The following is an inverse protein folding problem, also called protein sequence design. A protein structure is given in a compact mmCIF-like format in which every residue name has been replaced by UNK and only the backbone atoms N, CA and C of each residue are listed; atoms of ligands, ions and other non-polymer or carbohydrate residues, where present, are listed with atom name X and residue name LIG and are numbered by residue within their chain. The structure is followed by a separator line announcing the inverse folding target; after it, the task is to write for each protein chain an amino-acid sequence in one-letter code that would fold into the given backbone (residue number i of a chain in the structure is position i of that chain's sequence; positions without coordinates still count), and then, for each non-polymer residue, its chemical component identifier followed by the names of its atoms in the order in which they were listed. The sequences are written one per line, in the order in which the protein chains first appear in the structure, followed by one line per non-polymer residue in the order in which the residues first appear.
data_IF_881247066294
#
_entry.id   IF_881247066294
#
_cell.length_a   1.000
_cell.length_b   1.000
_cell.length_c   1.000
_cell.angle_alpha   90.00
_cell.angle_beta   90.00
_cell.angle_gamma   90.00
#
_symmetry.space_group_name_H-M   'P 1'
#
loop_
_entity.id
_entity.type
_entity.pdbx_description
1 polymer ?
#
# COMPACT_ATOMS: atom_id res chain seq x y z
N UNK A 1 25.66 8.86 59.62
CA UNK A 1 26.04 7.29 59.91
C UNK A 1 25.45 6.54 58.51
N UNK A 2 26.35 6.15 57.98
CA UNK A 2 26.19 5.11 56.75
C UNK A 2 25.29 4.47 56.24
N UNK A 3 24.90 4.82 54.91
CA UNK A 3 24.87 3.91 53.62
C UNK A 3 24.19 2.57 53.51
N UNK A 4 23.64 2.58 52.76
CA UNK A 4 23.74 1.20 51.59
C UNK A 4 22.91 1.21 50.49
N UNK A 5 23.79 1.14 49.54
CA UNK A 5 23.30 1.74 48.46
C UNK A 5 22.86 0.16 47.45
N UNK A 6 21.78 0.02 47.16
CA UNK A 6 21.38 -1.48 46.35
C UNK A 6 20.75 -1.14 44.92
N UNK A 7 21.44 -1.31 43.98
CA UNK A 7 21.18 -1.79 43.10
C UNK A 7 20.28 -2.35 42.49
N UNK A 8 19.00 -1.40 41.61
CA UNK A 8 18.04 -1.99 40.86
C UNK A 8 18.85 -2.40 39.45
N UNK A 9 18.82 -3.76 39.01
CA UNK A 9 19.13 -3.89 37.54
C UNK A 9 17.94 -4.07 36.62
N UNK A 10 17.63 -2.59 36.39
CA UNK A 10 16.26 -2.85 34.96
C UNK A 10 17.06 -3.34 33.88
N UNK A 11 16.27 -4.72 34.30
CA UNK A 11 16.10 -5.54 32.53
C UNK A 11 15.09 -5.23 31.29
N UNK A 12 15.66 -4.74 30.06
CA UNK A 12 15.05 -3.94 29.52
C UNK A 12 14.63 -5.16 28.74
N UNK A 13 13.35 -5.44 28.61
CA UNK A 13 12.45 -6.13 27.62
C UNK A 13 12.14 -5.98 26.13
N UNK A 14 12.77 -5.58 25.39
CA UNK A 14 12.39 -5.25 24.34
C UNK A 14 11.36 -5.99 23.71
N UNK A 15 9.96 -5.17 23.77
CA UNK A 15 8.67 -6.42 22.96
C UNK A 15 8.82 -6.08 21.25
N UNK A 16 9.45 -6.40 20.78
CA UNK A 16 9.50 -6.90 19.66
C UNK A 16 7.24 -7.35 18.91
N UNK A 17 6.68 -6.86 18.64
CA UNK A 17 5.58 -7.41 18.83
C UNK A 17 5.68 -7.39 17.29
N UNK A 18 6.04 -9.17 16.69
CA UNK A 18 5.56 -9.36 15.57
C UNK A 18 4.61 -9.58 15.22
N UNK A 19 3.92 -9.04 13.70
CA UNK A 19 2.60 -9.36 13.37
C UNK A 19 2.56 -11.10 13.07
N UNK A 20 1.92 -11.67 13.34
CA UNK A 20 1.22 -13.25 12.88
C UNK A 20 0.71 -13.21 11.66
N UNK A 21 1.06 -13.94 10.74
CA UNK A 21 0.24 -14.35 9.28
C UNK A 21 -0.54 -15.99 9.28
N UNK A 22 -1.69 -16.38 9.66
CA UNK A 22 -1.94 -17.66 9.27
C UNK A 22 -3.06 -17.96 8.24
N UNK A 23 -2.62 -18.54 7.00
CA UNK A 23 -3.06 -19.08 5.72
C UNK A 23 -4.22 -20.32 6.13
N UNK A 24 -5.37 -19.53 5.39
CA UNK A 24 -6.96 -20.39 5.09
C UNK A 24 -7.14 -20.13 3.60
N UNK A 25 -7.58 -21.41 3.08
CA UNK A 25 -7.71 -21.74 1.94
C UNK A 25 -9.08 -21.73 1.63
N UNK A 26 -9.69 -21.08 1.00
CA UNK A 26 -10.88 -21.51 0.84
C UNK A 26 -11.32 -20.91 -0.68
N UNK A 27 -11.56 -21.26 -1.73
CA UNK A 27 -11.88 -21.35 -2.90
C UNK A 27 -11.89 -19.84 -4.00
N UNK A 28 -11.03 -19.76 -4.56
CA UNK A 28 -10.83 -18.66 -5.45
C UNK A 28 -9.95 -17.07 -5.24
N UNK A 29 -10.10 -16.98 -3.60
CA UNK A 29 -9.81 -15.70 -3.22
C UNK A 29 -8.20 -16.31 -2.58
N UNK A 30 -7.45 -15.74 -2.90
CA UNK A 30 -6.12 -16.04 -2.06
C UNK A 30 -6.08 -14.92 -0.57
N UNK A 31 -6.63 -15.28 0.30
CA UNK A 31 -6.44 -14.53 1.66
C UNK A 31 -5.39 -14.96 2.46
N UNK A 32 -4.47 -13.53 2.97
CA UNK A 32 -3.28 -14.14 3.81
C UNK A 32 -3.64 -13.21 5.27
N UNK A 33 -3.39 -13.83 6.46
CA UNK A 33 -3.22 -13.26 7.65
C UNK A 33 -2.08 -12.73 7.89
N UNK A 34 -1.74 -11.80 8.81
CA UNK A 34 -0.60 -11.27 8.82
C UNK A 34 -0.09 -11.70 9.91
N UNK A 35 0.93 -12.71 9.77
CA UNK A 35 1.57 -13.38 10.58
C UNK A 35 3.02 -14.39 9.95
N UNK A 36 4.36 -14.30 10.77
CA UNK A 36 5.59 -14.84 10.23
C UNK A 36 5.35 -16.37 9.17
N UNK A 37 4.66 -16.13 8.09
CA UNK A 37 5.07 -17.22 7.36
C UNK A 37 6.87 -17.73 6.95
N UNK A 38 7.07 -19.01 6.37
CA UNK A 38 8.16 -19.48 5.86
C UNK A 38 7.84 -18.66 4.87
N UNK A 39 9.41 -17.82 4.13
CA UNK A 39 9.40 -16.96 2.96
C UNK A 39 8.85 -17.19 1.52
N UNK A 40 9.28 -18.62 1.51
CA UNK A 40 9.15 -19.42 0.01
C UNK A 40 7.99 -19.60 -0.37
N UNK A 41 6.81 -19.91 0.61
CA UNK A 41 5.94 -20.29 -0.25
C UNK A 41 4.84 -19.44 -0.36
N UNK A 42 5.12 -18.15 -0.15
CA UNK A 42 4.08 -17.07 -0.67
C UNK A 42 5.11 -16.53 -1.94
N UNK A 43 6.23 -16.29 -2.05
CA UNK A 43 6.98 -16.09 -3.75
C UNK A 43 6.81 -16.81 -4.46
N UNK A 44 6.39 -18.23 -4.55
CA UNK A 44 5.83 -18.75 -5.89
C UNK A 44 4.19 -18.48 -6.52
N UNK A 45 3.63 -17.45 -5.54
CA UNK A 45 1.74 -17.06 -5.74
C UNK A 45 2.21 -15.94 -6.24
N UNK A 46 3.13 -15.34 -6.74
CA UNK A 46 3.21 -13.66 -7.28
C UNK A 46 4.01 -13.85 -8.31
N UNK A 47 3.13 -13.21 -9.78
CA UNK A 47 3.52 -13.50 -11.03
C UNK A 47 5.70 -12.83 -11.11
N UNK A 48 6.27 -13.31 -11.31
CA UNK A 48 7.72 -12.83 -11.64
C UNK A 48 7.45 -11.45 -12.31
N UNK A 49 8.21 -10.66 -12.23
CA UNK A 49 8.26 -9.18 -12.23
C UNK A 49 9.44 -9.28 -13.20
N UNK A 50 9.00 -10.27 -14.17
CA UNK A 50 10.52 -10.53 -15.02
C UNK A 50 10.80 -9.26 -16.59
N UNK A 51 9.46 -8.41 -16.62
CA UNK A 51 9.22 -8.14 -17.70
C UNK A 51 10.36 -6.72 -17.80
N UNK A 52 10.80 -6.24 -17.09
CA UNK A 52 11.84 -5.11 -17.26
C UNK A 52 13.09 -4.72 -16.29
N UNK A 53 12.75 -6.02 -15.30
CA UNK A 53 13.98 -6.02 -14.50
C UNK A 53 14.64 -4.82 -13.50
N UNK A 54 13.09 -4.41 -13.25
CA UNK A 54 13.48 -3.43 -12.05
C UNK A 54 12.82 -4.68 -10.62
N UNK A 55 13.64 -3.91 -9.28
CA UNK A 55 13.28 -4.71 -8.28
C UNK A 55 11.88 -4.51 -7.83
N UNK A 56 10.95 -5.39 -7.65
CA UNK A 56 9.77 -4.74 -6.92
C UNK A 56 9.62 -4.02 -5.21
N UNK A 57 8.37 -3.56 -5.09
CA UNK A 57 8.42 -2.46 -4.13
C UNK A 57 7.34 -3.74 -2.70
N UNK A 58 8.44 -4.52 -1.68
CA UNK A 58 8.30 -5.24 -0.83
C UNK A 58 7.30 -4.21 -0.32
N UNK A 59 6.27 -4.77 0.66
CA UNK A 59 5.41 -3.86 1.13
C UNK A 59 4.75 -4.30 2.55
N UNK A 60 4.37 -6.01 2.87
CA UNK A 60 3.94 -6.96 3.71
C UNK A 60 4.41 -8.09 3.99
N UNK A 61 5.80 -8.37 4.57
CA UNK A 61 6.42 -9.08 4.32
C UNK A 61 7.07 -9.88 3.05
N UNK A 62 6.23 -10.86 2.58
CA UNK A 62 6.88 -11.60 1.19
C UNK A 62 5.84 -11.17 0.09
N UNK A 63 4.85 -9.88 0.38
CA UNK A 63 4.32 -9.50 -0.31
C UNK A 63 4.97 -8.57 -1.66
N UNK A 64 4.98 -8.25 -2.53
CA UNK A 64 5.59 -7.13 -3.53
C UNK A 64 4.31 -6.17 -4.67
N UNK A 65 4.64 -5.03 -4.45
CA UNK A 65 4.35 -4.58 -5.92
C UNK A 65 5.04 -4.22 -6.89
N UNK A 66 4.91 -4.16 -7.62
CA UNK A 66 5.81 -3.43 -9.47
C UNK A 66 5.25 -2.47 -9.52
N UNK A 67 7.24 -1.89 -9.35
CA UNK A 67 7.26 -0.59 -9.44
C UNK A 67 7.09 -0.18 -10.83
N UNK A 68 6.35 0.96 -11.03
CA UNK A 68 6.47 1.90 -12.37
C UNK A 68 4.38 1.39 -13.30
N UNK A 69 4.40 0.81 -12.06
CA UNK A 69 2.44 0.40 -12.25
C UNK A 69 1.91 1.01 -11.54
N UNK A 70 0.55 0.70 -11.48
CA UNK A 70 -1.03 1.71 -10.76
C UNK A 70 -1.41 -0.24 -10.78
N UNK A 71 -1.45 -0.51 -8.91
CA UNK A 71 -2.22 -0.96 -8.22
C UNK A 71 -3.46 -0.56 -7.21
N UNK A 72 -4.48 -1.68 -7.44
CA UNK A 72 -5.53 -0.82 -6.70
C UNK A 72 -6.20 -1.56 -5.24
N UNK A 73 -6.00 -0.90 -4.15
CA UNK A 73 -6.35 -0.86 -3.25
C UNK A 73 -7.81 -0.87 -2.73
N UNK A 74 -8.54 -1.83 -2.45
CA UNK A 74 -9.88 -1.58 -2.00
C UNK A 74 -10.59 -2.24 -0.78
N UNK A 75 -11.88 -2.32 -0.11
CA UNK A 75 -12.34 -2.56 0.44
C UNK A 75 -12.16 -1.20 1.91
N UNK A 76 -12.86 -1.82 3.15
CA UNK A 76 -12.96 -0.72 3.99
C UNK A 76 -11.53 -0.24 4.70
N UNK A 77 -10.47 -1.34 4.57
CA UNK A 77 -9.28 -0.46 5.17
C UNK A 77 -8.46 -0.28 4.44
N UNK A 78 -8.98 0.23 3.14
CA UNK A 78 -7.99 0.21 1.82
C UNK A 78 -6.66 1.36 2.13
N UNK A 79 -7.10 2.92 3.24
CA UNK A 79 -6.40 3.45 3.23
C UNK A 79 -4.78 3.05 4.19
N UNK A 80 -5.70 2.52 5.01
CA UNK A 80 -4.14 1.69 6.34
C UNK A 80 -3.35 0.77 5.39
N UNK A 81 -4.05 -0.17 3.95
CA UNK A 81 -3.06 -0.86 3.49
C UNK A 81 -2.23 0.37 2.17
N UNK A 82 -2.42 1.33 1.91
CA UNK A 82 -1.79 2.58 1.48
C UNK A 82 -1.05 3.12 2.50
N UNK A 83 -1.04 3.24 3.62
CA UNK A 83 -0.07 3.58 4.38
C UNK A 83 0.93 2.51 4.82
N UNK A 84 0.27 1.34 4.92
CA UNK A 84 1.35 -0.06 5.13
C UNK A 84 2.58 -0.23 3.94
N UNK A 85 1.98 0.02 2.83
CA UNK A 85 3.30 0.49 1.51
C UNK A 85 3.82 1.14 1.43
N UNK A 86 3.43 2.30 2.07
CA UNK A 86 4.30 3.95 2.17
C UNK A 86 4.94 3.48 2.81
N UNK A 87 5.07 2.85 4.25
CA UNK A 87 6.21 2.36 4.78
C UNK A 87 7.10 1.84 4.65
N UNK A 88 7.32 1.23 3.60
CA UNK A 88 8.14 0.36 2.69
C UNK A 88 8.81 1.58 1.47
N UNK A 89 8.02 2.48 1.74
CA UNK A 89 9.17 3.69 0.28
C UNK A 89 9.91 4.10 1.63
N UNK A 90 10.82 5.49 0.96
CA UNK A 90 11.57 6.41 1.74
C UNK A 90 11.55 7.93 0.58
N UNK A 91 11.27 8.73 1.51
CA UNK A 91 10.79 10.13 0.95
C UNK A 91 9.55 10.28 1.06
N UNK A 92 9.30 11.34 0.47
CA UNK A 92 7.54 11.66 0.49
C UNK A 92 6.54 10.82 -0.46
N UNK A 93 5.54 11.38 -0.17
CA UNK A 93 4.04 10.33 -0.76
C UNK A 93 3.17 10.79 -1.20
N UNK A 94 3.29 11.66 -2.34
CA UNK A 94 1.99 12.40 -2.68
C UNK A 94 0.38 11.90 -2.74
N UNK A 95 -0.53 12.05 -2.06
CA UNK A 95 -1.54 11.47 -1.81
C UNK A 95 -3.10 13.05 -2.20
N UNK A 96 -3.22 12.03 -3.44
CA UNK A 96 -4.58 13.05 -4.35
C UNK A 96 -5.46 12.21 -3.61
N UNK A 97 -6.43 13.21 -3.38
CA UNK A 97 -7.98 12.79 -2.76
C UNK A 97 -8.82 14.03 -3.11
N UNK A 98 -10.27 13.73 -3.35
CA UNK A 98 -10.84 14.56 -3.95
C UNK A 98 -11.08 15.64 -2.88
N UNK A 99 -11.63 17.14 -3.18
CA UNK A 99 -12.13 18.02 -2.23
C UNK A 99 -13.14 18.16 -1.66
N UNK A 100 -14.14 17.67 -2.81
CA UNK A 100 -15.42 17.68 -2.21
C UNK A 100 -15.74 16.18 -1.03
N UNK A 101 -14.88 15.47 -0.31
CA UNK A 101 -15.16 14.36 0.27
C UNK A 101 -14.14 14.98 1.86
N UNK A 102 -14.73 14.52 2.56
CA UNK A 102 -14.88 15.32 4.12
C UNK A 102 -13.89 14.30 4.71
N UNK A 103 -13.64 13.44 4.30
CA UNK A 103 -12.73 12.41 5.62
C UNK A 103 -11.50 12.31 5.23
N UNK A 104 -10.80 12.53 6.04
CA UNK A 104 -9.12 13.05 6.34
C UNK A 104 -8.72 11.91 7.20
N UNK A 105 -6.99 11.58 6.39
CA UNK A 105 -6.62 10.72 7.25
C UNK A 105 -6.15 11.75 8.68
N UNK A 106 -6.49 11.43 9.94
CA UNK A 106 -5.76 11.81 11.04
C UNK A 106 -4.70 11.76 11.57
N UNK A 107 -3.57 12.62 11.41
CA UNK A 107 -2.39 12.22 11.59
C UNK A 107 -1.96 11.23 13.02
N UNK A 108 -2.08 11.36 13.92
CA UNK A 108 -2.55 9.92 15.01
C UNK A 108 -2.44 8.50 14.44
N UNK A 109 -3.53 8.81 13.68
CA UNK A 109 -3.67 7.12 12.79
C UNK A 109 -2.46 7.00 11.54
N UNK A 110 -2.01 7.92 11.16
CA UNK A 110 -0.52 7.70 10.15
C UNK A 110 0.34 7.64 11.12
N UNK A 111 0.57 7.61 11.94
CA UNK A 111 1.80 8.01 12.80
C UNK A 111 2.41 6.71 12.96
N UNK A 112 1.60 5.62 13.43
CA UNK A 112 2.15 4.34 13.52
C UNK A 112 2.82 3.42 11.91
N UNK A 113 2.50 3.60 11.14
CA UNK A 113 2.72 3.59 9.95
C UNK A 113 4.11 4.53 9.45
N UNK A 114 3.61 5.21 9.10
CA UNK A 114 4.82 6.81 8.56
C UNK A 114 5.20 7.77 9.33
N UNK A 115 6.14 8.67 8.97
CA UNK A 115 5.67 10.10 9.40
C UNK A 115 4.84 10.93 8.63
N UNK A 116 4.10 11.61 9.48
CA UNK A 116 2.51 12.52 8.91
C UNK A 116 3.44 13.75 7.52
N UNK A 117 4.23 14.20 8.03
CA UNK A 117 5.44 15.06 7.42
C UNK A 117 5.53 14.79 6.08
N UNK A 118 5.31 13.15 5.66
CA UNK A 118 6.05 12.74 4.22
C UNK A 118 4.90 12.69 3.34
N UNK A 119 3.71 13.31 3.93
CA UNK A 119 2.78 13.16 3.22
C UNK A 119 2.04 14.51 2.15
N UNK A 120 2.48 14.83 1.18
CA UNK A 120 1.74 15.86 0.41
C UNK A 120 0.45 15.89 -0.36
N UNK A 121 -0.93 16.43 0.54
CA UNK A 121 -2.05 16.18 -0.21
C UNK A 121 -2.11 17.06 -1.39
N UNK A 122 -2.16 16.86 -2.56
CA UNK A 122 -3.15 17.53 -3.57
C UNK A 122 -4.30 16.94 -3.07
N UNK A 123 -5.37 18.31 -3.49
CA UNK A 123 -6.77 18.19 -3.25
C UNK A 123 -7.87 18.71 -4.05
N UNK A 124 -7.85 18.23 -6.02
CA UNK A 124 -8.49 18.53 -6.58
C UNK A 124 -9.68 19.22 -6.31
N UNK A 125 -10.48 19.96 -6.81
CA UNK A 125 -12.07 20.69 -7.03
C UNK A 125 -12.98 20.33 -7.90
N UNK A 126 -12.56 19.48 -9.08
CA UNK A 126 -13.00 18.88 -10.12
C UNK A 126 -12.99 17.70 -10.52
N UNK A 127 -13.83 16.67 -10.24
CA UNK A 127 -13.83 14.99 -11.12
C UNK A 127 -12.70 15.17 -11.82
N UNK A 128 -12.69 15.79 -12.98
CA UNK A 128 -12.44 15.57 -13.84
C UNK A 128 -10.31 15.73 -14.08
N UNK A 129 -10.36 16.62 -12.74
CA UNK A 129 -9.13 16.95 -12.28
C UNK A 129 -8.02 16.00 -11.40
N UNK A 130 -9.48 14.66 -10.83
CA UNK A 130 -8.84 13.50 -9.77
C UNK A 130 -7.29 12.81 -10.39
N UNK A 131 -7.76 12.50 -11.71
CA UNK A 131 -7.43 11.33 -12.26
C UNK A 131 -6.20 11.92 -12.82
N UNK A 132 -6.53 13.06 -13.31
CA UNK A 132 -5.26 14.27 -14.22
C UNK A 132 -3.96 14.37 -13.16
N UNK A 133 -4.40 14.94 -11.81
CA UNK A 133 -3.09 14.92 -10.59
C UNK A 133 -2.60 13.30 -10.43
N UNK A 134 -3.40 12.64 -10.33
CA UNK A 134 -2.81 11.60 -10.11
C UNK A 134 -1.78 10.91 -11.05
N UNK A 135 -1.97 11.30 -12.86
CA UNK A 135 -1.17 10.87 -13.87
C UNK A 135 -0.16 11.92 -13.79
N UNK A 136 -0.30 13.16 -13.29
CA UNK A 136 1.14 14.20 -13.53
C UNK A 136 2.01 14.02 -12.27
N UNK A 137 1.39 13.62 -10.81
CA UNK A 137 2.27 12.67 -10.33
C UNK A 137 3.17 12.00 -10.58
N UNK A 138 2.57 11.06 -10.89
CA UNK A 138 3.30 9.41 -11.45
C UNK A 138 4.30 10.13 -12.72
N UNK A 139 4.01 10.78 -13.82
CA UNK A 139 4.42 11.08 -15.26
C UNK A 139 5.80 11.77 -14.34
N UNK A 140 5.67 12.95 -13.39
CA UNK A 140 6.45 13.21 -12.72
C UNK A 140 7.97 12.92 -12.55
N UNK A 141 7.56 11.66 -11.79
CA UNK A 141 8.78 10.54 -10.86
C UNK A 141 9.67 11.02 -9.83
N UNK A 142 8.84 12.42 -9.58
CA UNK A 142 9.36 12.98 -8.21
C UNK A 142 9.49 12.21 -6.54
N UNK A 143 8.34 11.26 -6.86
CA UNK A 143 8.03 10.08 -5.75
C UNK A 143 8.04 9.15 -5.60
N UNK A 144 8.45 8.08 -4.69
CA UNK A 144 8.16 7.06 -4.75
C UNK A 144 6.99 6.15 -4.77
N UNK A 145 6.06 7.09 -4.37
CA UNK A 145 5.03 6.41 -4.24
C UNK A 145 3.78 7.68 -4.82
N UNK A 146 2.51 7.30 -5.33
CA UNK A 146 1.35 8.34 -5.52
C UNK A 146 0.34 7.14 -5.37
N UNK A 147 -0.64 7.35 -3.88
CA UNK A 147 -2.18 7.34 -3.84
C UNK A 147 -3.30 8.12 -4.24
N UNK A 148 -4.07 7.62 -5.20
CA UNK A 148 -5.15 8.22 -5.50
C UNK A 148 -6.63 7.83 -5.05
N UNK A 149 -7.09 8.39 -4.21
CA UNK A 149 -8.47 8.23 -3.81
C UNK A 149 -9.48 8.24 -4.69
N UNK A 150 -10.30 7.64 -5.03
CA UNK A 150 -11.07 7.54 -5.96
C UNK A 150 -12.76 7.32 -5.30
N UNK A 151 -13.52 7.94 -6.34
CA UNK A 151 -14.84 8.01 -5.46
C UNK A 151 -15.46 6.58 -6.03
N UNK A 152 -14.74 6.20 -7.19
CA UNK A 152 -15.59 4.95 -8.05
C UNK A 152 -13.97 4.41 -8.69
N UNK A 153 -14.09 2.99 -9.15
CA UNK A 153 -12.78 2.56 -9.99
C UNK A 153 -13.17 3.14 -11.31
N UNK A 154 -12.30 3.61 -11.87
CA UNK A 154 -11.78 4.17 -12.91
C UNK A 154 -11.76 2.81 -14.51
N UNK A 155 -12.54 3.16 -15.57
CA UNK A 155 -11.97 2.43 -16.57
C UNK A 155 -10.80 1.77 -17.28
N UNK A 156 -10.65 0.83 -18.13
CA UNK A 156 -9.62 0.58 -18.58
C UNK A 156 -8.47 1.77 -19.10
N UNK A 157 -9.31 2.85 -20.19
CA UNK A 157 -8.48 3.56 -20.55
C UNK A 157 -7.81 4.46 -19.97
N UNK A 158 -8.38 5.15 -18.73
CA UNK A 158 -7.84 5.83 -17.24
C UNK A 158 -6.39 5.14 -16.60
N UNK A 159 -6.68 3.83 -16.89
CA UNK A 159 -5.53 2.80 -15.80
C UNK A 159 -4.40 2.90 -16.98
N UNK A 160 -4.51 2.48 -17.92
CA UNK A 160 -3.59 2.43 -18.91
C UNK A 160 -2.68 3.80 -19.51
N UNK A 161 -3.83 4.92 -19.11
CA UNK A 161 -2.79 6.20 -19.15
C UNK A 161 -2.01 6.25 -17.82
N UNK A 162 -2.24 6.09 -16.97
CA UNK A 162 -1.51 5.85 -15.97
C UNK A 162 -0.46 5.10 -15.61
N UNK A 163 -0.48 4.10 -15.88
CA UNK A 163 0.47 3.03 -16.33
C UNK A 163 1.85 3.72 -17.36
N UNK A 164 0.93 3.87 -18.34
CA UNK A 164 2.09 4.70 -19.08
C UNK A 164 3.07 6.19 -18.84
N UNK A 165 1.94 6.88 -17.28
CA UNK A 165 2.96 8.05 -16.92
C UNK A 165 3.86 7.32 -15.85
N UNK A 166 3.30 6.34 -15.00
CA UNK A 166 4.59 5.44 -14.18
C UNK A 166 5.70 4.83 -14.67
N UNK A 167 5.64 4.70 -16.12
CA UNK A 167 6.82 3.98 -16.59
C UNK A 167 7.57 5.19 -17.33
N UNK A 168 6.91 6.24 -17.94
CA UNK A 168 7.33 7.90 -18.03
C UNK A 168 8.46 8.43 -17.04
N UNK A 169 7.65 8.37 -15.78
CA UNK A 169 8.35 8.56 -14.61
C UNK A 169 9.33 8.02 -13.69
N UNK A 170 9.50 6.96 -13.95
CA UNK A 170 10.48 5.72 -14.32
C UNK A 170 11.77 5.97 -14.96
N UNK A 171 11.33 6.49 -16.33
CA UNK A 171 12.54 6.42 -16.79
C UNK A 171 13.00 7.88 -16.86
N UNK A 172 12.79 8.69 -16.76
CA UNK A 172 12.92 10.02 -16.22
C UNK A 172 12.94 10.89 -15.04
N UNK A 173 12.14 10.56 -13.95
CA UNK A 173 12.27 11.07 -13.02
C UNK A 173 13.05 10.54 -11.80
N UNK A 174 13.28 10.94 -10.46
CA UNK A 174 14.41 10.88 -9.62
C UNK A 174 14.18 9.57 -9.14
N UNK A 175 12.79 9.25 -8.98
CA UNK A 175 12.34 8.22 -8.48
C UNK A 175 11.49 7.12 -9.59
N UNK A 176 11.52 5.75 -9.01
CA UNK A 176 10.51 4.70 -9.99
C UNK A 176 9.23 5.10 -8.79
N UNK A 177 8.28 5.36 -9.70
CA UNK A 177 6.78 5.57 -9.08
C UNK A 177 6.44 4.44 -9.19
N UNK A 178 5.58 4.38 -7.81
CA UNK A 178 4.57 3.46 -7.89
C UNK A 178 2.88 4.38 -7.52
N UNK A 179 1.51 3.39 -8.06
CA UNK A 179 0.65 4.20 -8.55
C UNK A 179 -0.23 3.12 -7.42
N UNK A 180 -0.97 4.26 -6.30
CA UNK A 180 -1.98 3.07 -5.68
C UNK A 180 -3.49 4.02 -5.93
N UNK A 181 -4.27 2.94 -6.53
CA UNK A 181 -5.35 3.29 -6.40
C UNK A 181 -6.64 3.00 -5.43
N UNK A 182 -7.16 4.21 -4.51
CA UNK A 182 -7.83 3.49 -3.00
C UNK A 182 -9.51 3.32 -3.96
N UNK A 183 -10.11 2.36 -4.39
CA UNK A 183 -11.28 2.35 -4.39
C UNK A 183 -12.13 1.97 -3.74
N UNK A 184 -13.79 2.35 -3.63
CA UNK A 184 -14.75 1.90 -2.96
C UNK A 184 -14.93 0.31 -2.88
N UNK A 185 -15.32 -0.35 -2.19
CA UNK A 185 -16.12 -1.65 -1.81
C UNK A 185 -15.07 -2.76 -1.96
N UNK A 186 -15.63 -3.47 -3.28
CA UNK A 186 -14.94 -4.82 -4.31
C UNK A 186 -13.76 -4.25 -5.11
N UNK A 187 -13.74 -2.91 -5.29
CA UNK A 187 -12.76 -2.36 -6.10
C UNK A 187 -13.11 -2.66 -7.78
N UNK A 188 -12.99 -2.22 -8.74
CA UNK A 188 -13.24 -2.70 -10.43
C UNK A 188 -12.12 -2.28 -11.06
N UNK A 189 -10.81 -1.40 -10.91
CA UNK A 189 -10.08 -0.51 -11.82
C UNK A 189 -9.57 -1.39 -12.64
N UNK A 190 -10.09 -1.68 -14.14
CA UNK A 190 -9.68 -2.52 -14.91
C UNK A 190 -8.42 -2.56 -15.79
N UNK A 191 -7.28 -2.73 -15.78
CA UNK A 191 -5.98 -2.42 -15.91
C UNK A 191 -4.68 -2.07 -15.13
N UNK A 192 -5.67 -2.03 -13.56
CA UNK A 192 -4.30 -1.91 -12.78
C UNK A 192 -3.66 -3.40 -12.45
N UNK A 193 -2.46 -3.49 -12.28
CA UNK A 193 -1.34 -4.46 -11.97
C UNK A 193 -1.82 -5.79 -11.28
N UNK A 194 -2.12 -5.03 -10.02
CA UNK A 194 -2.41 -5.80 -9.02
C UNK A 194 -3.89 -5.64 -8.17
N UNK A 195 -5.15 -5.86 -7.78
CA UNK A 195 -5.94 -5.50 -7.08
C UNK A 195 -5.95 -6.37 -5.63
N UNK A 196 -5.60 -5.92 -4.45
CA UNK A 196 -6.04 -5.99 -2.99
C UNK A 196 -7.04 -5.76 -2.24
N UNK A 197 -7.51 -6.25 -1.89
CA UNK A 197 -9.00 -6.13 -1.08
C UNK A 197 -8.39 -6.79 0.61
N UNK A 198 -8.79 -5.33 1.21
CA UNK A 198 -8.54 -5.32 2.43
C UNK A 198 -9.70 -5.07 3.31
N UNK A 199 -9.99 -6.13 4.51
CA UNK A 199 -11.17 -6.01 5.60
C UNK A 199 -10.83 -6.18 7.27
N UNK A 200 -11.11 -5.06 8.21
CA UNK A 200 -10.32 -5.44 9.49
C UNK A 200 -11.37 -6.94 9.94
N UNK A 201 -10.20 -7.43 11.28
CA UNK A 201 -10.67 -8.71 11.34
C UNK A 201 -9.92 -8.50 12.92
N UNK A 202 -10.31 -6.97 13.98
CA UNK A 202 -9.80 -7.18 14.76
C UNK A 202 -10.17 -7.83 15.72
N UNK A 203 -9.53 -8.18 17.21
CA UNK A 203 -9.82 -8.69 18.29
C UNK A 203 -9.89 -7.88 19.68
N UNK A 204 -10.39 -8.16 20.87
CA UNK A 204 -10.25 -7.11 21.82
C UNK A 204 -8.57 -6.71 22.03
N UNK A 205 -7.58 -7.63 21.86
CA UNK A 205 -6.43 -7.76 22.15
C UNK A 205 -5.66 -7.67 21.21
N UNK A 206 -6.00 -8.08 19.82
CA UNK A 206 -5.42 -8.47 18.66
C UNK A 206 -5.64 -7.35 17.46
N UNK A 207 -4.80 -5.99 16.45
CA UNK A 207 -5.25 -5.54 15.46
C UNK A 207 -4.98 -6.58 14.13
N UNK A 208 -5.79 -7.06 13.44
CA UNK A 208 -6.07 -7.99 12.25
C UNK A 208 -6.46 -7.26 11.23
N UNK A 209 -6.22 -7.78 9.90
CA UNK A 209 -6.93 -7.74 8.68
C UNK A 209 -6.55 -9.03 7.93
N UNK A 210 -7.93 -8.83 7.15
CA UNK A 210 -8.38 -10.14 6.18
C UNK A 210 -7.64 -9.65 4.70
N UNK A 211 -6.42 -9.65 4.28
CA UNK A 211 -5.82 -9.20 2.92
C UNK A 211 -6.36 -10.43 1.97
N UNK A 212 -6.34 -9.99 0.79
CA UNK A 212 -7.27 -10.90 -0.36
C UNK A 212 -6.41 -10.43 -1.56
N UNK A 213 -5.64 -11.29 -2.69
CA UNK A 213 -5.50 -10.56 -3.83
C UNK A 213 -6.27 -11.44 -4.88
N UNK A 214 -7.25 -10.21 -5.20
CA UNK A 214 -8.53 -11.02 -6.18
C UNK A 214 -8.18 -10.47 -7.48
N UNK A 215 -7.02 -10.13 -7.73
CA UNK A 215 -6.57 -9.88 -9.02
C UNK A 215 -5.05 -9.55 -9.35
N UNK A 216 -4.21 -10.55 -9.71
CA UNK A 216 -2.70 -10.10 -10.43
C UNK A 216 -2.48 -10.68 -11.67
N UNK A 217 -2.13 -9.31 -12.75
CA UNK A 217 -1.74 -9.44 -14.20
C UNK A 217 -1.01 -10.59 -14.30
N UNK A 218 -1.02 -11.83 -15.02
CA UNK A 218 -0.04 -12.65 -15.23
C UNK A 218 -0.15 -13.62 -14.66
N UNK A 219 -1.18 -13.68 -13.62
CA UNK A 219 -1.03 -15.05 -12.52
C UNK A 219 -2.44 -15.99 -13.60
N UNK A 220 -2.07 -16.57 -13.51
CA UNK A 220 -2.91 -18.27 -14.23
C UNK A 220 -4.26 -17.93 -12.57
N UNK A 221 -5.84 -18.43 -13.51
CA UNK A 221 -6.73 -18.50 -12.54
C UNK A 221 -6.67 -19.48 -11.84
#
# INVERSE_FOLDING_TARGET
ARADSERLRSSGAKGKGACRAAESVENKRRTYYASPMPTHALASLLPPDHRRGRAPLPFLGALSLARARVHEFCGPSRRTLALMAARATEGPVIWVRPGWMPERLHPEGVLPFIEPGRLIFVTPRRPEDLLWSVEESLRAGAVPLVVGELPEPPGLTPVRRLNLAAETGAAEGRHIPTGLLLTPGEGGAAGAESRWHIAPRHREKDTRWRLSLVRARGALP
#
